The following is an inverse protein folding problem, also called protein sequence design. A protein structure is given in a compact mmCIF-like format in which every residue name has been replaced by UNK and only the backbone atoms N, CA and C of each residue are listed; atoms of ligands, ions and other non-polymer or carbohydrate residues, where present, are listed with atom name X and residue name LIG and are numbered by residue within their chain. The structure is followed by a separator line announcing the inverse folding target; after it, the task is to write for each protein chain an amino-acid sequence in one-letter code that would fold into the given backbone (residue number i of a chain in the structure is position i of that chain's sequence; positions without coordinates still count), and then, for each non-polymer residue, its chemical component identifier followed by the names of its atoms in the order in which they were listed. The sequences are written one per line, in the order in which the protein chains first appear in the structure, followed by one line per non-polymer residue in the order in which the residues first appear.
data_IF_064956258104
#
_entry.id   IF_064956258104
#
_cell.length_a   1.000
_cell.length_b   1.000
_cell.length_c   1.000
_cell.angle_alpha   90.00
_cell.angle_beta   90.00
_cell.angle_gamma   90.00
#
_symmetry.space_group_name_H-M   'P 1'
#
loop_
_entity.id
_entity.type
_entity.pdbx_description
1 polymer ?
#
# COMPACT_ATOMS: atom_id res chain seq x y z
N UNK A 1 -14.93 5.00 4.55
CA UNK A 1 -15.43 6.63 5.15
C UNK A 1 -15.06 6.75 3.57
N UNK A 2 -15.10 8.21 3.10
CA UNK A 2 -14.75 8.27 1.82
C UNK A 2 -13.18 8.43 1.20
N UNK A 3 -13.13 7.77 -0.05
CA UNK A 3 -11.80 7.37 -0.30
C UNK A 3 -10.96 8.49 -0.01
N UNK A 4 -9.41 8.67 0.18
CA UNK A 4 -8.60 9.74 0.63
C UNK A 4 -7.61 9.60 -1.01
N UNK A 5 -7.19 10.70 -1.16
CA UNK A 5 -6.08 10.67 -2.63
C UNK A 5 -5.11 10.44 -2.11
N UNK A 6 -3.83 10.26 -3.42
CA UNK A 6 -2.52 9.91 -3.06
C UNK A 6 -1.58 10.85 -2.53
N UNK A 7 -2.66 12.17 -3.04
CA UNK A 7 -1.62 13.42 -2.34
C UNK A 7 -2.25 13.48 -0.78
N UNK A 8 -3.31 13.48 -0.36
CA UNK A 8 -3.54 13.56 0.98
C UNK A 8 -2.56 12.41 1.68
N UNK A 9 -2.58 11.18 1.14
CA UNK A 9 -1.64 9.83 2.13
C UNK A 9 -0.03 10.60 1.70
N UNK A 10 0.36 11.22 0.68
CA UNK A 10 2.12 11.65 0.97
C UNK A 10 1.81 12.65 1.69
N UNK A 11 0.76 13.89 2.22
CA UNK A 11 0.63 14.80 3.43
C UNK A 11 1.14 14.00 4.55
N UNK A 12 0.83 13.35 5.04
CA UNK A 12 0.85 12.44 6.00
C UNK A 12 2.58 11.74 6.12
N UNK A 13 2.88 10.74 4.83
CA UNK A 13 4.30 10.41 5.19
C UNK A 13 5.31 11.78 4.91
N UNK A 14 4.58 12.81 4.33
CA UNK A 14 5.76 14.32 4.82
C UNK A 14 5.85 14.89 6.18
N UNK A 15 4.18 14.87 7.12
CA UNK A 15 4.36 14.88 8.61
C UNK A 15 4.88 13.65 9.22
N UNK A 16 5.35 12.43 8.76
CA UNK A 16 6.31 11.37 9.73
C UNK A 16 7.61 12.14 9.45
N UNK A 17 8.19 12.31 7.93
CA UNK A 17 9.11 12.91 7.85
C UNK A 17 9.69 13.66 8.95
N UNK A 18 8.90 15.02 8.74
CA UNK A 18 9.31 16.28 9.00
C UNK A 18 9.34 15.88 10.92
N UNK A 19 8.65 15.01 11.55
CA UNK A 19 8.65 14.68 13.17
C UNK A 19 9.54 13.59 13.71
N UNK A 20 10.60 13.22 12.09
CA UNK A 20 11.37 12.35 12.69
C UNK A 20 10.41 11.11 13.35
N UNK A 21 9.64 10.55 13.19
CA UNK A 21 8.77 9.70 13.60
C UNK A 21 9.71 7.77 13.27
N UNK A 22 9.73 7.07 14.22
CA UNK A 22 9.94 5.46 13.72
C UNK A 22 9.98 5.44 12.52
N UNK A 23 8.63 6.01 11.83
CA UNK A 23 7.92 5.52 10.58
C UNK A 23 8.99 6.21 9.27
N UNK A 24 9.20 7.88 9.32
CA UNK A 24 10.17 8.57 8.56
C UNK A 24 10.85 8.10 7.60
N UNK A 25 11.76 7.24 7.75
CA UNK A 25 12.82 6.41 6.37
C UNK A 25 11.81 5.91 5.60
N UNK A 26 10.56 5.19 5.83
CA UNK A 26 9.50 4.64 4.77
C UNK A 26 8.89 5.23 4.64
N UNK A 27 8.31 6.30 5.19
CA UNK A 27 7.46 7.55 4.85
C UNK A 27 8.49 7.83 3.49
N UNK A 28 9.56 8.59 4.00
CA UNK A 28 10.74 8.62 3.23
C UNK A 28 10.82 7.90 1.69
N UNK A 29 11.30 6.71 1.53
CA UNK A 29 11.27 5.80 0.55
C UNK A 29 9.65 5.76 0.18
N UNK A 30 8.72 5.66 0.55
CA UNK A 30 7.36 5.91 -0.44
C UNK A 30 7.15 7.61 -0.99
N UNK A 31 7.62 8.09 -0.66
CA UNK A 31 7.97 9.64 -0.98
C UNK A 31 8.89 9.85 -2.50
N UNK A 32 9.63 9.10 -2.34
CA UNK A 32 10.85 8.81 -3.26
C UNK A 32 9.98 8.29 -4.80
N UNK A 33 9.55 7.30 -4.19
CA UNK A 33 8.98 6.48 -5.50
C UNK A 33 7.87 6.94 -5.71
N UNK A 34 7.26 7.21 -5.16
CA UNK A 34 5.81 8.23 -5.61
C UNK A 34 5.55 9.70 -6.61
N UNK A 35 6.96 10.32 -5.61
CA UNK A 35 7.33 11.55 -6.38
C UNK A 35 8.05 11.94 -6.72
N UNK A 36 8.93 11.48 -6.47
CA UNK A 36 10.63 11.78 -6.54
C UNK A 36 10.83 11.03 -8.21
N UNK A 37 10.24 10.25 -8.79
CA UNK A 37 10.31 9.55 -9.95
C UNK A 37 11.27 8.43 -10.34
N UNK A 38 11.90 7.90 -9.13
CA UNK A 38 12.47 6.37 -9.45
C UNK A 38 12.08 5.95 -10.42
N UNK A 39 12.48 5.12 -11.26
CA UNK A 39 12.12 5.02 -12.85
C UNK A 39 10.65 3.40 -12.75
N UNK A 40 9.67 4.25 -12.96
CA UNK A 40 8.75 3.32 -13.27
C UNK A 40 7.86 2.60 -11.66
N UNK A 41 7.91 3.68 -11.15
CA UNK A 41 7.34 3.19 -9.35
C UNK A 41 6.72 4.47 -9.09
N UNK A 42 6.44 5.09 -9.21
CA UNK A 42 5.22 5.89 -9.22
C UNK A 42 3.58 5.13 -9.77
N UNK A 43 3.70 4.60 -10.63
CA UNK A 43 2.11 3.78 -10.77
C UNK A 43 2.05 2.85 -9.31
N UNK A 44 3.51 1.95 -9.29
CA UNK A 44 3.24 1.23 -8.17
C UNK A 44 2.89 1.92 -6.87
N UNK A 45 3.49 2.97 -6.22
CA UNK A 45 3.22 3.58 -5.07
C UNK A 45 1.01 3.90 -4.92
N UNK A 46 0.97 4.45 -6.62
CA UNK A 46 -0.59 5.09 -6.84
C UNK A 46 -1.46 3.71 -6.38
N UNK A 47 -1.34 3.42 -7.14
CA UNK A 47 -1.80 1.48 -6.83
C UNK A 47 -2.12 0.79 -5.22
N UNK A 48 -0.82 0.80 -4.62
CA UNK A 48 -0.66 0.69 -3.71
C UNK A 48 -1.54 1.08 -2.41
N UNK A 49 -1.25 2.62 -2.71
CA UNK A 49 -2.04 3.95 -1.51
C UNK A 49 -3.86 3.21 -2.00
N UNK A 50 -4.55 3.22 -3.07
CA UNK A 50 -5.70 3.09 -3.55
C UNK A 50 -5.97 1.45 -2.59
N UNK A 51 -5.54 0.26 -3.29
CA UNK A 51 -5.86 -1.06 -2.47
C UNK A 51 -5.19 -0.98 -1.10
N UNK A 52 -4.54 -0.60 -0.50
CA UNK A 52 -4.04 -0.44 1.17
C UNK A 52 -5.43 0.30 1.77
N UNK A 53 -5.89 1.50 1.12
CA UNK A 53 -6.76 2.03 2.08
C UNK A 53 -8.57 1.41 2.05
N UNK A 54 -8.03 0.90 0.76
CA UNK A 54 -9.58 -0.04 1.05
C UNK A 54 -9.84 -1.25 1.44
N UNK A 55 -8.57 -2.20 1.01
CA UNK A 55 -8.39 -3.59 2.19
C UNK A 55 -8.73 -3.13 3.80
N UNK A 56 -7.75 -1.72 4.08
CA UNK A 56 -7.94 -1.69 5.65
C UNK A 56 -9.34 -1.37 5.77
N UNK A 57 -9.78 -0.96 4.88
CA UNK A 57 -11.75 -0.15 5.46
C UNK A 57 -12.24 -1.81 5.50
N UNK A 58 -11.90 -2.48 4.87
CA UNK A 58 -12.73 -3.63 4.64
C UNK A 58 -12.48 -4.85 5.81
N UNK A 59 -11.02 -5.07 5.92
CA UNK A 59 -10.45 -5.52 6.84
C UNK A 59 -10.03 -4.97 8.33
N UNK A 60 -10.60 -4.05 8.71
CA UNK A 60 -10.24 -3.44 10.23
C UNK A 60 -9.63 -4.12 10.97
N UNK A 61 -9.97 -5.54 11.42
CA UNK A 61 -9.56 -6.82 12.03
C UNK A 61 -7.47 -6.42 12.14
N UNK A 62 -7.31 -5.92 10.76
CA UNK A 62 -5.50 -5.79 10.19
C UNK A 62 -4.84 -4.72 10.68
N UNK A 63 -5.39 -3.75 10.90
CA UNK A 63 -5.14 -2.74 11.27
C UNK A 63 -4.51 -2.59 12.61
N UNK A 64 -4.87 -2.93 13.74
CA UNK A 64 -3.94 -3.01 14.91
C UNK A 64 -3.01 -3.81 14.73
N UNK A 65 -3.02 -4.88 13.78
CA UNK A 65 -1.82 -6.30 14.10
C UNK A 65 -1.02 -5.46 13.30
N UNK A 66 -1.16 -4.32 12.60
CA UNK A 66 -0.15 -4.19 11.52
C UNK A 66 0.67 -3.09 12.56
N UNK A 67 -0.54 -2.03 13.24
CA UNK A 67 0.00 -1.12 14.19
C UNK A 67 1.06 -1.63 14.89
N UNK A 68 1.20 -2.69 15.46
CA UNK A 68 2.13 -3.54 16.69
C UNK A 68 3.11 -3.93 16.07
N UNK A 69 3.41 -3.68 14.54
CA UNK A 69 4.53 -4.91 13.89
C UNK A 69 5.65 -3.53 13.93
N UNK A 70 6.82 -3.88 13.81
CA UNK A 70 8.13 -3.23 13.49
C UNK A 70 8.12 -2.05 13.00
N UNK A 71 7.44 -0.69 13.43
CA UNK A 71 7.58 0.68 12.80
C UNK A 71 9.13 0.47 11.70
N UNK A 72 10.03 -0.11 12.12
CA UNK A 72 11.05 -0.09 11.38
C UNK A 72 11.18 -0.44 9.76
N UNK A 73 10.35 -1.14 9.40
CA UNK A 73 10.13 -2.14 8.63
C UNK A 73 8.90 -1.73 7.67
N UNK A 74 8.80 -2.73 6.28
CA UNK A 74 7.81 -2.72 5.47
C UNK A 74 6.73 -3.34 6.09
N UNK A 75 5.74 -4.13 6.08
CA UNK A 75 4.69 -5.23 6.86
C UNK A 75 5.24 -6.46 5.95
N UNK A 76 5.60 -7.35 7.13
CA UNK A 76 5.92 -8.50 6.30
C UNK A 76 4.47 -9.13 6.24
N UNK A 77 3.65 -9.20 5.08
CA UNK A 77 2.78 -9.84 4.47
C UNK A 77 3.05 -11.24 4.21
N UNK A 78 4.15 -11.62 3.88
CA UNK A 78 4.95 -13.48 3.19
C UNK A 78 4.55 -14.51 4.86
N UNK A 79 4.88 -13.66 6.05
CA UNK A 79 4.72 -14.25 7.33
C UNK A 79 3.12 -14.40 7.83
N UNK A 80 2.30 -13.05 7.59
CA UNK A 80 1.14 -13.53 7.93
C UNK A 80 0.38 -14.08 7.49
N UNK A 81 0.19 -15.58 7.21
CA UNK A 81 -0.81 -16.08 6.25
C UNK A 81 -2.28 -15.86 6.61
N UNK A 82 -3.00 -15.35 7.66
CA UNK A 82 -4.08 -15.06 7.48
C UNK A 82 -4.68 -13.60 6.90
N UNK A 83 -3.98 -11.91 6.64
CA UNK A 83 -3.90 -11.24 6.02
C UNK A 83 -3.54 -11.68 4.49
N UNK A 84 -2.72 -12.36 4.19
CA UNK A 84 -2.37 -12.72 2.77
C UNK A 84 -3.84 -13.59 1.91
N UNK A 85 -4.37 -14.21 3.15
CA UNK A 85 -5.60 -15.07 2.58
C UNK A 85 -6.76 -14.25 1.89
N UNK A 86 -7.03 -13.44 3.31
CA UNK A 86 -7.60 -11.99 3.52
C UNK A 86 -7.78 -11.11 1.85
N UNK A 87 -6.16 -10.87 1.94
CA UNK A 87 -5.35 -10.01 0.78
C UNK A 87 -6.17 -10.76 -0.37
N UNK A 88 -5.68 -11.77 -0.94
CA UNK A 88 -5.68 -12.47 -2.05
C UNK A 88 -7.11 -12.92 -2.53
N UNK A 89 -8.12 -13.16 -1.33
CA UNK A 89 -9.61 -13.63 -1.83
C UNK A 89 -10.29 -12.13 -1.90
N UNK A 90 -10.09 -11.25 -1.04
CA UNK A 90 -10.27 -9.90 -1.29
C UNK A 90 -10.52 -9.20 -2.81
N UNK A 91 -9.10 -9.44 -3.51
CA UNK A 91 -8.54 -8.49 -4.37
C UNK A 91 -9.21 -9.33 -6.09
N UNK A 92 -9.14 -10.81 -5.63
CA UNK A 92 -9.29 -11.12 -6.68
C UNK A 92 -10.96 -10.60 -6.82
N UNK A 93 -11.77 -10.74 -5.88
CA UNK A 93 -12.76 -10.17 -6.78
C UNK A 93 -13.12 -9.08 -7.11
N UNK A 94 -12.34 -7.79 -6.74
CA UNK A 94 -11.98 -6.84 -7.87
C UNK A 94 -11.54 -6.65 -8.94
N UNK A 95 -12.10 -5.19 -9.89
CA UNK A 95 -11.70 -5.23 -11.46
C UNK A 95 -11.81 -4.10 -11.42
N UNK A 96 -11.02 -3.24 -12.38
CA UNK A 96 -11.39 -2.27 -13.02
C UNK A 96 -10.76 -0.96 -11.83
N UNK A 97 -11.38 0.04 -12.54
CA UNK A 97 -11.07 1.65 -12.10
C UNK A 97 -12.01 2.06 -10.20
N UNK A 98 -11.47 2.14 -9.03
CA UNK A 98 -12.39 2.71 -8.35
C UNK A 98 -11.60 4.48 -7.54
N UNK A 99 -12.72 4.45 -6.50
CA UNK A 99 -12.70 5.97 -6.49
C UNK A 99 -13.21 7.11 -7.17
N UNK A 100 -12.54 8.14 -7.02
CA UNK A 100 -12.57 9.57 -8.24
C UNK A 100 -11.80 9.15 -9.40
N UNK A 101 -11.96 9.58 -10.04
CA UNK A 101 -11.30 9.32 -11.44
C UNK A 101 -10.04 9.91 -11.61
N UNK A 102 -9.70 11.09 -11.17
CA UNK A 102 -8.74 12.08 -10.61
C UNK A 102 -7.80 11.26 -9.64
N UNK A 103 -7.91 10.49 -9.01
CA UNK A 103 -7.01 9.32 -8.06
C UNK A 103 -6.40 8.79 -9.13
N UNK A 104 -6.63 7.92 -9.77
CA UNK A 104 -5.56 7.21 -10.72
C UNK A 104 -5.93 5.71 -10.41
N UNK A 105 -6.57 5.02 -9.28
CA UNK A 105 -6.67 3.95 -8.82
C UNK A 105 -7.17 2.69 -9.99
N UNK A 106 -7.01 2.17 -9.84
CA UNK A 106 -6.97 0.89 -10.79
C UNK A 106 -6.42 -0.98 -10.22
N UNK A 107 -7.55 -1.45 -9.92
CA UNK A 107 -6.95 -2.76 -9.26
C UNK A 107 -6.69 -4.17 -10.36
N UNK A 108 -6.73 -3.83 -11.61
CA UNK A 108 -5.89 -4.78 -12.63
C UNK A 108 -4.70 -4.07 -12.62
N UNK A 109 -4.62 -2.84 -12.36
CA UNK A 109 -3.35 -2.19 -12.52
C UNK A 109 -2.39 -2.82 -11.48
N UNK A 110 -3.17 -2.82 -10.10
CA UNK A 110 -2.37 -3.66 -8.82
C UNK A 110 -2.00 -4.76 -9.29
N UNK A 111 -2.99 -5.61 -9.47
CA UNK A 111 -2.93 -7.29 -10.29
C UNK A 111 -1.73 -7.65 -10.74
N UNK A 112 -1.55 -6.67 -11.83
CA UNK A 112 -0.69 -6.95 -13.17
C UNK A 112 0.74 -6.47 -12.57
N UNK A 113 1.23 -5.48 -11.49
CA UNK A 113 1.96 -5.32 -10.85
C UNK A 113 2.70 -5.67 -9.86
N UNK A 114 1.97 -6.97 -9.04
CA UNK A 114 2.20 -7.38 -8.00
C UNK A 114 2.34 -8.94 -8.24
N UNK A 115 3.03 -9.35 -6.97
CA UNK A 115 3.25 -11.08 -7.58
C UNK A 115 1.63 -11.87 -6.48
N UNK A 116 1.69 -13.17 -6.91
CA UNK A 116 0.86 -13.86 -6.32
C UNK A 116 1.12 -14.21 -4.57
N UNK A 117 1.59 -13.78 -3.76
CA UNK A 117 2.18 -12.96 -2.49
C UNK A 117 1.15 -12.02 -2.15
N UNK A 118 0.77 -11.27 -3.07
CA UNK A 118 -0.46 -9.92 -3.12
C UNK A 118 -1.40 -10.46 -3.64
N UNK A 119 -2.01 -11.65 -4.07
CA UNK A 119 -2.79 -11.77 -4.87
C UNK A 119 -3.14 -11.31 -6.21
N UNK A 120 -1.79 -11.05 -7.32
CA UNK A 120 -1.66 -10.38 -8.34
C UNK A 120 -1.10 -11.42 -9.31
N UNK A 121 -0.76 -11.10 -10.25
CA UNK A 121 -0.04 -11.68 -11.38
C UNK A 121 1.30 -11.75 -11.91
N UNK A 122 2.13 -11.10 -11.32
CA UNK A 122 3.32 -10.97 -11.80
C UNK A 122 4.54 -12.00 -11.36
N UNK A 123 4.99 -12.09 -12.48
CA UNK A 123 6.00 -13.53 -12.55
C UNK A 123 7.41 -12.90 -12.26
N UNK A 124 7.87 -13.55 -11.10
CA UNK A 124 9.07 -13.34 -10.62
C UNK A 124 9.38 -12.30 -9.31
N UNK A 125 10.61 -12.09 -9.50
CA UNK A 125 10.64 -11.07 -7.98
C UNK A 125 11.01 -9.62 -8.25
N UNK A 126 10.41 -8.70 -7.34
CA UNK A 126 10.84 -7.19 -7.10
C UNK A 126 9.25 -6.37 -7.83
N UNK A 127 8.32 -6.63 -8.11
CA UNK A 127 7.01 -6.10 -8.55
C UNK A 127 7.15 -4.84 -7.54
N UNK A 128 5.81 -4.53 -7.78
CA UNK A 128 5.54 -3.38 -6.54
C UNK A 128 5.19 -3.65 -5.20
N UNK A 129 5.42 -5.03 -4.78
CA UNK A 129 5.51 -5.95 -3.60
C UNK A 129 6.52 -4.60 -2.32
N UNK A 130 7.09 -4.02 -2.53
CA UNK A 130 7.84 -3.64 -1.70
C UNK A 130 7.05 -1.96 -1.20
N UNK A 131 6.64 -1.49 -2.51
CA UNK A 131 5.71 -0.76 -2.34
C UNK A 131 4.30 -0.72 -1.54
N UNK A 132 4.07 -1.67 -2.13
CA UNK A 132 2.68 -1.91 -1.26
C UNK A 132 2.81 -2.29 -0.08
N UNK A 133 4.12 -3.14 0.74
CA UNK A 133 4.27 -3.78 1.86
C UNK A 133 4.49 -2.36 2.74
N UNK A 134 5.02 -1.28 2.78
CA UNK A 134 5.51 0.17 2.96
C UNK A 134 4.30 0.87 3.07
N UNK A 135 3.50 0.83 2.10
CA UNK A 135 1.71 1.71 2.17
C UNK A 135 1.00 1.40 2.96
N UNK A 136 1.39 -0.37 2.78
CA UNK A 136 0.39 -0.57 4.17
C UNK A 136 0.57 -0.25 5.56
N UNK A 137 2.08 -0.34 5.79
CA UNK A 137 2.18 -0.54 7.06
C UNK A 137 1.85 0.96 7.53
N UNK A 138 2.13 1.75 6.54
CA UNK A 138 1.80 3.56 6.74
C UNK A 138 0.45 3.46 6.89
N UNK A 139 -0.23 3.54 5.92
CA UNK A 139 -1.60 3.57 5.92
C UNK A 139 -2.49 2.75 7.09
N UNK A 140 -1.56 1.69 7.71
CA UNK A 140 -2.83 1.39 8.60
C UNK A 140 -2.34 2.57 10.21
N UNK A 141 -1.46 3.31 10.21
CA UNK A 141 -1.21 4.32 10.83
C UNK A 141 -2.18 5.38 10.61
N UNK A 142 -2.75 5.60 9.52
CA UNK A 142 -3.03 6.83 9.37
C UNK A 142 -5.21 6.59 8.74
N UNK A 143 -5.40 5.28 9.59
CA UNK A 143 -6.75 4.84 9.81
C UNK A 143 -7.04 4.35 10.95
#
# INVERSE_FOLDING_TARGET
MALKSKEWFYKQCLDEIKNHTPNSHMAWTVVEKGIGQSDGTRGHVTQAVGVAQQFLENHPQHVNRIKSSDPTKPYDVANDPQLRNDLSTWIGGQTGSFGRAAYGYDYDSFKRNTTATLGGTRTGGGGADDEFKRVLRLMAEYL
#
